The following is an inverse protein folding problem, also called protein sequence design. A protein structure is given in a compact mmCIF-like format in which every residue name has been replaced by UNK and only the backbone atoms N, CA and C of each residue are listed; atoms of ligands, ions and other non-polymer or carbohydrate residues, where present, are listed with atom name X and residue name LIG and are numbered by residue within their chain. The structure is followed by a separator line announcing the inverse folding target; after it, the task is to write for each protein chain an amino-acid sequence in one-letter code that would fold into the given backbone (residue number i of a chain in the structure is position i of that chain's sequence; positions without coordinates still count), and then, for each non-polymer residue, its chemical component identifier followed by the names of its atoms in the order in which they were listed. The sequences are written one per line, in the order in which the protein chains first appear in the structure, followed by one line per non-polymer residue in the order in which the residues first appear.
data_IF_882985929536
#
_entry.id   IF_882985929536
#
_cell.length_a   1.000
_cell.length_b   1.000
_cell.length_c   1.000
_cell.angle_alpha   90.00
_cell.angle_beta   90.00
_cell.angle_gamma   90.00
#
_symmetry.space_group_name_H-M   'P 1'
#
loop_
_entity.id
_entity.type
_entity.pdbx_description
1 polymer ?
#
# COMPACT_ATOMS: atom_id res chain seq x y z
N UNK A 1 36.43 8.55 -24.36
CA UNK A 1 36.18 7.02 -24.60
C UNK A 1 34.28 7.29 -23.23
N UNK A 2 33.27 6.72 -23.94
CA UNK A 2 32.36 7.43 -23.06
C UNK A 2 31.94 6.52 -22.88
N UNK A 3 31.76 5.98 -21.42
CA UNK A 3 31.66 5.27 -20.68
C UNK A 3 30.55 4.53 -20.81
N UNK A 4 30.13 3.27 -21.31
CA UNK A 4 28.84 2.84 -21.95
C UNK A 4 27.31 2.75 -20.62
N UNK A 5 27.79 2.80 -19.21
CA UNK A 5 27.00 3.02 -18.08
C UNK A 5 26.62 4.33 -17.60
N UNK A 6 27.25 5.33 -18.84
CA UNK A 6 26.39 7.08 -18.29
C UNK A 6 25.45 7.38 -18.96
N UNK A 7 24.68 6.42 -19.68
CA UNK A 7 23.11 6.81 -19.82
C UNK A 7 22.49 6.61 -19.29
N UNK A 8 22.60 5.48 -18.11
CA UNK A 8 21.85 4.85 -17.31
C UNK A 8 21.99 5.52 -15.81
N UNK A 9 23.31 6.04 -15.68
CA UNK A 9 23.66 6.87 -14.37
C UNK A 9 22.57 8.47 -14.71
N UNK A 10 22.89 8.82 -15.88
CA UNK A 10 21.72 10.00 -15.80
C UNK A 10 20.76 9.64 -15.93
N UNK A 11 20.27 8.65 -16.62
CA UNK A 11 18.78 8.32 -16.37
C UNK A 11 18.20 7.89 -15.05
N UNK A 12 19.04 7.35 -14.15
CA UNK A 12 18.75 7.21 -13.07
C UNK A 12 18.52 8.75 -11.81
N UNK A 13 20.28 9.37 -12.21
CA UNK A 13 20.05 10.45 -11.26
C UNK A 13 18.85 11.73 -11.72
N UNK A 14 18.31 11.86 -12.98
CA UNK A 14 17.32 12.70 -13.56
C UNK A 14 15.87 11.99 -12.73
N UNK A 15 15.36 10.66 -12.52
CA UNK A 15 14.45 10.29 -12.31
C UNK A 15 14.42 10.41 -10.89
N UNK A 16 15.89 9.87 -9.80
CA UNK A 16 15.36 10.45 -8.98
C UNK A 16 15.48 11.87 -8.35
N UNK A 17 15.91 12.70 -8.58
CA UNK A 17 16.30 14.35 -8.59
C UNK A 17 14.86 14.85 -8.49
N UNK A 18 13.77 14.53 -9.55
CA UNK A 18 12.54 14.49 -9.74
C UNK A 18 11.82 14.09 -8.87
N UNK A 19 12.09 12.46 -8.21
CA UNK A 19 10.87 12.10 -7.40
C UNK A 19 11.37 12.41 -5.70
N UNK A 20 13.14 13.28 -5.84
CA UNK A 20 13.16 13.89 -4.11
C UNK A 20 12.45 15.25 -4.27
N UNK A 21 12.54 16.13 -5.20
CA UNK A 21 11.63 17.14 -5.46
C UNK A 21 10.29 17.38 -5.24
N UNK A 22 9.80 16.29 -5.26
CA UNK A 22 8.41 15.54 -5.17
C UNK A 22 8.32 15.48 -3.67
N UNK A 23 9.17 14.65 -2.94
CA UNK A 23 9.60 14.42 -1.75
C UNK A 23 9.05 15.63 -0.63
N UNK A 24 10.16 16.30 -1.21
CA UNK A 24 10.67 17.77 -0.31
C UNK A 24 9.27 18.68 -0.66
N UNK A 25 8.32 18.50 -1.48
CA UNK A 25 7.39 19.58 -1.64
C UNK A 25 6.15 19.12 -0.90
N UNK A 26 5.86 17.41 -1.30
CA UNK A 26 4.52 16.68 -0.44
C UNK A 26 5.00 16.62 1.45
N UNK A 27 6.21 16.98 1.53
CA UNK A 27 6.09 16.90 3.41
C UNK A 27 6.97 18.11 3.73
N UNK A 28 6.59 18.05 5.19
CA UNK A 28 6.83 19.65 5.81
C UNK A 28 8.45 19.50 5.75
N UNK A 29 9.19 20.66 5.61
CA UNK A 29 10.30 21.00 5.48
C UNK A 29 11.24 20.50 6.56
N UNK A 30 10.35 20.86 7.77
CA UNK A 30 11.09 20.25 9.30
C UNK A 30 10.35 18.98 10.16
N UNK A 31 10.71 18.34 9.81
CA UNK A 31 9.84 16.82 10.41
C UNK A 31 9.93 17.02 11.46
N UNK A 32 8.75 17.49 12.22
CA UNK A 32 8.98 17.69 13.93
C UNK A 32 8.62 16.17 14.66
N UNK A 33 8.14 15.16 13.67
CA UNK A 33 8.06 14.16 14.32
C UNK A 33 9.01 12.95 14.00
N UNK A 34 9.24 11.56 14.96
CA UNK A 34 9.83 10.47 14.81
C UNK A 34 9.31 9.82 13.60
N UNK A 35 7.77 9.80 13.33
CA UNK A 35 7.24 9.04 12.11
C UNK A 35 7.62 9.90 11.14
N UNK A 36 7.44 11.43 11.32
CA UNK A 36 7.41 11.86 10.03
C UNK A 36 9.30 11.84 9.47
N UNK A 37 9.95 12.01 9.95
CA UNK A 37 11.15 11.00 10.05
C UNK A 37 11.70 9.97 9.13
N UNK A 38 11.03 8.97 9.74
CA UNK A 38 10.95 7.64 8.96
C UNK A 38 10.04 7.51 7.89
N UNK A 39 8.71 8.16 7.98
CA UNK A 39 8.34 8.19 6.42
C UNK A 39 9.02 9.04 5.19
N UNK A 40 9.41 9.90 5.80
CA UNK A 40 10.36 10.43 4.61
C UNK A 40 11.65 9.85 4.32
N UNK A 41 12.16 9.04 5.16
CA UNK A 41 13.32 7.96 4.90
C UNK A 41 13.14 7.32 3.92
N UNK A 42 11.60 6.47 4.63
CA UNK A 42 10.81 4.95 3.52
C UNK A 42 10.64 5.38 2.29
N UNK A 43 10.38 6.93 1.85
CA UNK A 43 9.85 7.35 0.68
C UNK A 43 10.93 7.39 -0.29
N UNK A 44 12.12 8.82 0.41
CA UNK A 44 13.37 8.33 -0.26
C UNK A 44 13.88 7.30 -0.10
N UNK A 45 14.17 6.04 0.07
CA UNK A 45 14.36 4.74 -0.10
C UNK A 45 13.79 4.03 -1.52
N UNK A 46 12.45 3.96 -1.34
CA UNK A 46 11.57 3.72 -2.12
C UNK A 46 12.06 4.59 -3.93
N UNK A 47 11.82 6.13 -3.81
CA UNK A 47 12.46 6.39 -4.67
C UNK A 47 13.21 6.16 -5.17
N UNK A 48 14.46 5.67 -4.47
CA UNK A 48 15.87 5.77 -5.32
C UNK A 48 15.69 4.17 -5.77
N UNK A 49 15.04 3.18 -5.03
CA UNK A 49 15.26 1.86 -5.92
C UNK A 49 13.85 1.75 -7.11
N UNK A 50 12.64 2.72 -6.65
CA UNK A 50 11.69 3.20 -8.27
C UNK A 50 13.09 2.86 -9.42
N UNK A 51 13.88 4.32 -8.56
CA UNK A 51 15.05 4.77 -9.94
C UNK A 51 15.88 3.70 -10.42
N UNK A 52 16.64 3.17 -9.59
CA UNK A 52 17.28 1.93 -10.01
C UNK A 52 16.88 0.64 -10.86
N UNK A 53 15.42 0.99 -10.84
CA UNK A 53 14.74 -0.30 -11.47
C UNK A 53 14.22 0.05 -12.90
N UNK A 54 14.12 1.21 -12.61
CA UNK A 54 13.60 1.90 -14.04
C UNK A 54 14.75 2.28 -14.71
N UNK A 55 15.75 2.57 -14.61
CA UNK A 55 17.21 3.16 -15.05
C UNK A 55 17.48 1.37 -15.98
N UNK A 56 17.46 0.53 -14.87
CA UNK A 56 18.07 -1.24 -15.60
C UNK A 56 16.74 -1.68 -16.64
N UNK A 57 15.89 -1.40 -16.57
CA UNK A 57 14.97 -1.41 -17.69
C UNK A 57 14.36 -2.48 -17.53
N UNK A 58 12.87 -3.13 -18.29
CA UNK A 58 12.11 -4.00 -17.46
C UNK A 58 12.95 -5.52 -18.27
N UNK A 59 14.19 -5.38 -18.82
CA UNK A 59 14.69 -7.12 -18.72
C UNK A 59 14.93 -7.40 -17.76
N UNK A 60 14.79 -6.81 -17.03
CA UNK A 60 15.46 -7.49 -15.20
C UNK A 60 14.08 -8.07 -14.30
N UNK A 61 14.22 -9.57 -14.11
CA UNK A 61 12.90 -9.52 -13.31
C UNK A 61 12.59 -8.98 -12.03
N UNK A 62 14.12 -8.76 -11.57
CA UNK A 62 13.31 -7.98 -9.71
C UNK A 62 13.03 -6.83 -10.38
N UNK A 63 13.55 -6.03 -11.32
CA UNK A 63 12.87 -4.39 -11.80
C UNK A 63 11.59 -4.84 -11.98
N UNK A 64 11.17 -5.52 -12.47
CA UNK A 64 9.45 -6.05 -13.30
C UNK A 64 8.91 -6.09 -11.47
N UNK A 65 9.26 -6.79 -11.16
CA UNK A 65 8.51 -6.97 -9.55
C UNK A 65 8.63 -5.73 -8.81
N UNK A 66 9.72 -4.91 -8.41
CA UNK A 66 9.51 -3.87 -7.65
C UNK A 66 8.95 -3.10 -8.08
N UNK A 67 8.52 -2.80 -9.34
CA UNK A 67 8.37 -1.74 -10.44
C UNK A 67 6.23 -1.87 -10.12
N UNK A 68 6.06 -3.55 -10.22
CA UNK A 68 5.22 -3.97 -10.06
C UNK A 68 4.17 -3.47 -8.90
N UNK A 69 4.75 -4.09 -7.56
CA UNK A 69 4.56 -3.99 -6.18
C UNK A 69 4.79 -1.88 -5.51
N UNK A 70 5.67 -1.33 -6.08
CA UNK A 70 5.14 -0.10 -6.02
C UNK A 70 4.02 0.80 -6.48
N UNK A 71 3.85 -0.16 -8.25
CA UNK A 71 2.17 0.31 -8.53
C UNK A 71 0.77 0.10 -7.71
N UNK A 72 1.33 -1.42 -7.26
CA UNK A 72 -0.24 -1.85 -6.21
C UNK A 72 -0.24 -1.16 -4.86
N UNK A 73 0.83 -0.82 -4.17
CA UNK A 73 1.07 -0.04 -3.13
C UNK A 73 0.55 1.46 -3.66
N UNK A 74 0.37 2.22 -5.05
CA UNK A 74 0.17 3.25 -4.89
C UNK A 74 -1.36 3.27 -4.93
N UNK A 75 -1.45 2.15 -6.09
CA UNK A 75 -2.94 1.52 -6.41
C UNK A 75 -3.89 1.40 -4.63
N UNK A 76 -3.41 1.19 -3.77
CA UNK A 76 -3.87 0.76 -2.14
C UNK A 76 -4.49 1.89 -1.51
N UNK A 77 -3.09 2.88 -1.78
CA UNK A 77 -3.10 4.53 -1.01
C UNK A 77 -3.77 5.28 -1.82
N UNK A 78 -3.94 4.86 -3.24
CA UNK A 78 -5.64 5.78 -4.00
C UNK A 78 -7.04 4.91 -3.44
N UNK A 79 -7.34 4.07 -3.37
CA UNK A 79 -8.25 3.08 -3.01
C UNK A 79 -8.17 2.04 -2.05
N UNK A 80 -8.82 2.57 -0.91
CA UNK A 80 -8.17 1.87 0.42
C UNK A 80 -9.53 1.03 1.02
N UNK A 81 -10.04 0.74 0.20
CA UNK A 81 -11.67 -0.23 0.14
C UNK A 81 -11.20 -1.73 -0.63
N UNK A 82 -10.03 -1.76 -1.13
CA UNK A 82 -10.15 -3.08 -1.77
C UNK A 82 -8.70 -4.24 -1.69
N UNK A 83 -8.03 -4.16 -0.36
CA UNK A 83 -6.88 -4.75 -0.12
C UNK A 83 -6.86 -6.14 0.49
N UNK A 84 -8.25 -5.86 1.66
CA UNK A 84 -8.07 -6.84 2.52
C UNK A 84 -9.59 -7.20 2.73
N UNK A 85 -10.44 -6.29 2.93
CA UNK A 85 -11.74 -6.01 3.29
C UNK A 85 -12.80 -6.73 2.74
N UNK A 86 -12.78 -6.82 1.66
CA UNK A 86 -13.53 -7.74 0.65
C UNK A 86 -13.13 -9.55 0.78
N UNK A 87 -12.02 -9.73 1.25
CA UNK A 87 -11.69 -11.83 1.88
C UNK A 87 -12.81 -11.75 2.88
N UNK A 88 -12.96 -11.08 3.97
CA UNK A 88 -13.09 -11.11 4.89
C UNK A 88 -14.71 -10.54 4.91
N UNK A 89 -15.04 -9.41 4.58
CA UNK A 89 -16.49 -9.57 4.49
C UNK A 89 -17.00 -10.41 3.72
N UNK A 90 -17.08 -11.97 2.90
CA UNK A 90 -17.08 -12.47 1.92
C UNK A 90 -17.39 -13.78 3.28
N UNK A 91 -16.49 -13.95 3.44
CA UNK A 91 -16.34 -15.04 4.46
C UNK A 91 -17.34 -14.54 5.74
N UNK A 92 -17.96 -13.53 6.34
CA UNK A 92 -19.04 -13.19 6.45
C UNK A 92 -20.14 -13.44 6.12
N UNK A 93 -20.56 -12.55 5.04
CA UNK A 93 -21.73 -13.34 4.51
C UNK A 93 -22.09 -15.05 5.16
N UNK A 94 -21.39 -15.99 5.03
CA UNK A 94 -21.59 -17.52 4.86
C UNK A 94 -21.96 -17.59 6.45
N UNK A 95 -21.61 -16.47 7.43
CA UNK A 95 -21.80 -17.14 8.53
C UNK A 95 -22.66 -16.12 9.69
N UNK A 96 -22.94 -15.15 8.94
CA UNK A 96 -24.11 -14.32 9.67
C UNK A 96 -25.42 -14.68 9.01
N UNK A 97 -26.44 -14.50 9.57
CA UNK A 97 -27.71 -14.98 9.40
C UNK A 97 -27.98 -14.12 8.31
N UNK A 98 -28.30 -14.22 7.00
CA UNK A 98 -29.10 -13.01 5.78
C UNK A 98 -27.89 -12.38 5.73
N UNK A 99 -26.58 -12.60 5.58
CA UNK A 99 -25.53 -11.91 5.43
C UNK A 99 -25.61 -12.05 3.53
N UNK A 100 -25.90 -12.48 3.11
CA UNK A 100 -25.98 -12.40 1.64
C UNK A 100 -26.04 -11.16 0.95
N UNK A 101 -27.58 -11.54 1.45
CA UNK A 101 -27.95 -9.73 0.69
C UNK A 101 -27.49 -8.42 1.17
N UNK A 102 -26.93 -8.30 2.03
CA UNK A 102 -26.53 -6.95 3.37
C UNK A 102 -25.35 -6.45 2.28
N UNK A 103 -25.12 -4.83 2.74
CA UNK A 103 -24.71 -4.25 2.23
C UNK A 103 -22.98 -4.24 3.15
N UNK A 104 -21.96 -3.97 2.99
CA UNK A 104 -21.31 -3.92 4.01
C UNK A 104 -21.08 -3.48 5.50
N UNK A 105 -22.25 -2.30 5.37
CA UNK A 105 -22.15 -1.81 6.77
C UNK A 105 -23.49 -2.91 8.07
N UNK A 106 -24.56 -2.80 7.32
CA UNK A 106 -25.73 -3.52 7.74
C UNK A 106 -24.76 -5.60 8.13
N UNK A 107 -23.84 -5.09 7.24
CA UNK A 107 -23.71 -6.69 7.58
C UNK A 107 -22.47 -7.06 8.79
N UNK A 108 -21.79 -5.39 9.19
CA UNK A 108 -20.78 -5.39 10.23
C UNK A 108 -21.73 -5.10 11.41
N UNK A 109 -22.71 -4.47 11.21
CA UNK A 109 -24.00 -3.98 12.53
C UNK A 109 -24.23 -5.29 13.09
N UNK A 110 -24.65 -6.24 11.79
CA UNK A 110 -25.24 -7.10 12.13
C UNK A 110 -24.76 -8.27 12.86
N UNK A 111 -23.37 -8.45 12.37
CA UNK A 111 -22.14 -9.57 13.28
C UNK A 111 -22.08 -8.88 14.44
N UNK A 112 -22.22 -7.60 14.89
CA UNK A 112 -21.81 -7.36 16.00
C UNK A 112 -22.95 -8.06 17.45
N UNK A 113 -24.28 -7.22 16.77
CA UNK A 113 -25.49 -8.11 17.22
C UNK A 113 -25.34 -9.77 17.44
N UNK A 114 -25.47 -10.56 16.29
CA UNK A 114 -24.96 -11.95 16.12
C UNK A 114 -24.06 -12.70 17.59
N UNK A 115 -22.60 -11.70 17.77
CA UNK A 115 -22.03 -12.15 18.46
C UNK A 115 -22.45 -11.80 20.05
N UNK A 116 -23.34 -10.77 20.11
CA UNK A 116 -23.73 -10.49 21.53
C UNK A 116 -25.23 -11.80 21.78
N UNK A 117 -25.85 -11.85 20.90
CA UNK A 117 -26.71 -13.01 20.65
C UNK A 117 -25.77 -14.64 21.13
N UNK A 118 -24.80 -15.11 20.84
CA UNK A 118 -24.15 -16.16 20.80
C UNK A 118 -23.17 -16.41 21.89
N UNK A 119 -22.63 -14.95 22.82
CA UNK A 119 -22.48 -15.03 24.03
C UNK A 119 -23.57 -14.91 25.29
N UNK A 120 -24.57 -14.40 24.78
CA UNK A 120 -25.52 -14.84 25.85
C UNK A 120 -25.80 -15.73 25.78
N UNK A 121 -26.11 -16.76 24.64
CA UNK A 121 -25.98 -17.84 25.12
C UNK A 121 -24.79 -18.93 25.51
N UNK A 122 -23.70 -18.88 25.25
CA UNK A 122 -22.89 -19.75 25.89
C UNK A 122 -22.67 -19.41 27.41
N UNK A 123 -22.71 -18.31 28.09
CA UNK A 123 -22.82 -17.38 29.19
C UNK A 123 -23.79 -18.11 30.00
N UNK A 124 -25.17 -19.08 29.35
CA UNK A 124 -26.02 -19.05 30.19
C UNK A 124 -25.65 -21.06 30.54
N UNK A 125 -24.27 -21.43 30.12
CA UNK A 125 -24.18 -23.17 30.28
C UNK A 125 -23.09 -23.08 31.79
#
# INVERSE_FOLDING_TARGET
MKNPNYPLKKRLASRFLKALEKIKYNMSPSPVSIEEKRRRHRAVRGAAYASMASSVGPRRAWSRALLRKMRERKRARRNPRNADTRFGLNQLCDVVPGGEAMDSRSLLNETAHYIECLVAQLGQA
#
